data_IF_575421105522
#
_entry.id   IF_575421105522
#
_cell.length_a   1.000
_cell.length_b   1.000
_cell.length_c   1.000
_cell.angle_alpha   90.00
_cell.angle_beta   90.00
_cell.angle_gamma   90.00
#
_symmetry.space_group_name_H-M   'P 1'
#
loop_
_entity.id
_entity.type
_entity.pdbx_description
1 polymer ?
#
# COMPACT_ATOMS: atom_id res chain seq x y z
N UNK A 1 4.92 -82.78 36.59
CA UNK A 1 5.11 -82.14 35.70
C UNK A 1 7.09 -82.18 36.26
N UNK A 2 8.11 -82.75 35.94
CA UNK A 2 9.64 -82.31 36.54
C UNK A 2 10.23 -81.36 35.78
N UNK A 3 11.14 -80.52 36.56
CA UNK A 3 11.59 -79.47 36.12
C UNK A 3 13.15 -79.55 36.96
N UNK A 4 13.79 -80.58 36.68
CA UNK A 4 15.53 -80.08 36.33
C UNK A 4 15.85 -79.23 35.82
N UNK A 5 17.06 -78.31 36.72
CA UNK A 5 17.98 -78.06 35.75
C UNK A 5 19.18 -77.80 36.35
N UNK A 6 20.18 -77.80 35.87
CA UNK A 6 22.10 -77.95 36.09
C UNK A 6 22.57 -76.74 36.30
N UNK A 7 24.01 -76.83 36.12
CA UNK A 7 24.77 -75.79 36.95
C UNK A 7 25.73 -74.81 36.33
N UNK A 8 25.96 -73.86 36.25
CA UNK A 8 27.23 -72.88 35.50
C UNK A 8 28.15 -73.17 34.39
N UNK A 9 28.86 -72.00 34.38
CA UNK A 9 28.98 -70.78 34.49
C UNK A 9 30.14 -69.90 33.22
N UNK A 10 30.26 -68.22 33.70
CA UNK A 10 31.45 -67.78 33.05
C UNK A 10 31.48 -67.78 31.63
N UNK A 11 31.99 -66.59 31.66
CA UNK A 11 33.21 -65.69 31.02
C UNK A 11 33.30 -64.23 30.55
N UNK A 12 33.76 -63.34 30.93
CA UNK A 12 34.49 -61.87 30.46
C UNK A 12 35.05 -61.94 29.68
N UNK A 13 35.80 -60.80 28.92
CA UNK A 13 35.42 -59.80 28.56
C UNK A 13 36.29 -59.54 27.28
N UNK A 14 35.94 -58.07 26.11
CA UNK A 14 37.09 -57.76 25.61
C UNK A 14 36.73 -56.22 25.13
N UNK A 15 37.29 -54.91 25.63
CA UNK A 15 37.17 -53.85 24.92
C UNK A 15 37.64 -53.65 23.72
N UNK A 16 36.81 -53.19 22.54
CA UNK A 16 37.62 -52.51 21.83
C UNK A 16 36.81 -50.57 21.83
N UNK A 17 38.56 -50.26 22.06
CA UNK A 17 38.23 -48.99 21.44
C UNK A 17 38.36 -48.50 19.90
N UNK A 18 36.89 -48.08 19.33
CA UNK A 18 36.90 -46.93 18.44
C UNK A 18 37.00 -45.97 18.03
N UNK A 19 37.93 -45.34 17.59
CA UNK A 19 38.43 -44.24 17.61
C UNK A 19 37.50 -43.29 16.24
N UNK A 20 36.42 -43.23 16.53
CA UNK A 20 35.57 -42.39 15.14
C UNK A 20 35.89 -41.11 15.17
N UNK A 21 36.41 -40.71 13.77
CA UNK A 21 36.19 -39.88 13.06
C UNK A 21 35.19 -39.43 12.86
N UNK A 22 35.07 -38.05 13.77
CA UNK A 22 33.30 -37.29 12.79
C UNK A 22 33.98 -36.32 12.23
N UNK A 23 34.12 -36.85 10.71
CA UNK A 23 33.20 -35.17 9.86
C UNK A 23 32.54 -34.56 9.94
N UNK A 24 32.57 -33.59 10.78
CA UNK A 24 31.46 -32.43 10.76
C UNK A 24 31.65 -31.84 8.76
N UNK A 25 30.55 -32.29 8.04
CA UNK A 25 30.39 -32.14 7.09
C UNK A 25 29.37 -30.27 7.05
N UNK A 26 30.28 -29.04 7.49
CA UNK A 26 29.44 -27.96 7.35
C UNK A 26 28.33 -27.66 6.29
N UNK A 27 27.34 -28.25 6.09
CA UNK A 27 25.87 -27.21 5.34
C UNK A 27 26.35 -26.34 5.35
N UNK A 28 26.66 -25.21 4.26
CA UNK A 28 26.33 -24.28 4.54
C UNK A 28 25.43 -23.99 3.65
N UNK A 29 24.00 -23.57 4.45
CA UNK A 29 22.42 -23.31 3.93
C UNK A 29 23.10 -21.95 3.47
N UNK A 30 23.46 -21.94 1.78
CA UNK A 30 22.97 -20.92 0.63
C UNK A 30 21.73 -20.21 1.44
N UNK A 31 21.51 -19.34 2.29
CA UNK A 31 20.04 -18.88 2.38
C UNK A 31 19.78 -17.90 1.17
N UNK A 32 18.92 -18.02 0.33
CA UNK A 32 18.32 -17.03 -0.64
C UNK A 32 18.37 -15.66 0.31
N UNK A 33 18.70 -14.83 0.13
CA UNK A 33 18.96 -13.39 0.61
C UNK A 33 17.38 -12.79 0.59
N UNK A 34 16.49 -13.48 1.21
CA UNK A 34 15.19 -12.61 1.23
C UNK A 34 15.00 -10.68 1.11
N UNK A 35 14.31 -10.41 0.34
CA UNK A 35 14.21 -9.11 0.44
C UNK A 35 12.86 -8.58 0.90
N UNK A 36 12.75 -7.62 1.74
CA UNK A 36 11.62 -7.31 2.39
C UNK A 36 11.79 -5.57 1.52
N UNK A 37 10.22 -4.75 2.01
CA UNK A 37 10.00 -3.43 1.35
C UNK A 37 10.41 -3.00 2.84
N UNK A 38 10.68 -1.72 2.31
CA UNK A 38 11.08 -0.54 3.53
C UNK A 38 10.94 1.01 2.97
N UNK A 39 10.34 1.57 4.02
CA UNK A 39 9.91 3.12 3.66
C UNK A 39 11.43 3.85 4.93
N UNK A 40 11.94 4.65 3.37
CA UNK A 40 13.75 4.93 4.23
C UNK A 40 13.19 6.58 4.37
N UNK A 41 13.85 6.71 5.38
CA UNK A 41 13.67 8.64 5.55
C UNK A 41 14.47 9.02 5.52
N UNK A 42 15.32 10.07 4.69
CA UNK A 42 16.47 11.07 4.34
C UNK A 42 16.45 12.13 4.80
N UNK A 43 17.45 12.84 4.99
CA UNK A 43 17.94 14.21 5.58
C UNK A 43 17.90 15.32 4.02
N UNK A 44 17.00 15.68 3.70
CA UNK A 44 16.80 16.94 3.03
C UNK A 44 18.05 17.11 2.29
N UNK A 45 18.81 18.17 3.63
CA UNK A 45 19.64 18.75 3.04
C UNK A 45 21.06 18.17 2.85
N UNK A 46 20.95 16.75 3.42
CA UNK A 46 22.12 16.11 3.08
C UNK A 46 22.48 15.78 1.50
N UNK A 47 21.45 16.01 0.62
CA UNK A 47 21.60 16.05 -0.45
C UNK A 47 23.31 16.72 -1.63
N UNK A 48 24.23 15.34 -2.01
CA UNK A 48 25.24 15.98 -2.42
C UNK A 48 24.87 16.98 -3.75
N UNK A 49 25.55 18.08 -3.89
CA UNK A 49 25.36 19.14 -4.62
C UNK A 49 25.49 18.93 -5.93
N UNK A 50 26.34 17.27 -6.23
CA UNK A 50 26.36 17.00 -8.03
C UNK A 50 24.99 16.27 -8.18
N UNK A 51 24.03 15.81 -7.34
CA UNK A 51 22.61 15.70 -7.64
C UNK A 51 21.89 17.03 -7.75
N UNK A 52 20.90 16.83 -9.42
CA UNK A 52 19.69 17.90 -9.89
C UNK A 52 18.42 18.06 -8.31
N UNK A 53 18.06 16.33 -7.86
CA UNK A 53 17.22 16.66 -7.60
C UNK A 53 17.33 14.76 -6.58
N UNK A 54 16.12 14.87 -5.56
CA UNK A 54 16.39 14.28 -5.00
C UNK A 54 16.24 12.60 -5.33
N UNK A 55 15.21 12.33 -6.55
CA UNK A 55 15.43 11.14 -7.15
C UNK A 55 16.58 10.36 -7.70
N UNK A 56 17.06 11.33 -8.03
CA UNK A 56 18.69 10.64 -8.95
C UNK A 56 19.69 10.70 -7.54
N UNK A 57 19.20 11.31 -6.59
CA UNK A 57 20.43 11.05 -5.64
C UNK A 57 19.99 9.45 -4.80
N UNK A 58 18.54 9.40 -4.64
CA UNK A 58 18.31 8.18 -3.84
C UNK A 58 18.52 6.71 -4.55
N UNK A 59 18.19 7.34 -6.03
CA UNK A 59 18.54 6.16 -7.35
C UNK A 59 20.10 5.28 -6.99
N UNK A 60 21.16 6.73 -7.04
CA UNK A 60 22.87 6.57 -7.01
C UNK A 60 22.65 5.90 -5.50
N UNK A 61 22.16 6.13 -4.69
CA UNK A 61 22.25 5.56 -3.26
C UNK A 61 21.83 4.06 -3.10
N UNK A 62 20.80 3.94 -3.69
CA UNK A 62 20.24 2.52 -3.56
C UNK A 62 20.90 1.54 -4.32
N UNK A 63 21.85 2.10 -5.86
CA UNK A 63 22.57 1.51 -7.00
C UNK A 63 23.94 0.73 -5.94
N UNK A 64 24.38 1.92 -4.92
CA UNK A 64 25.72 1.76 -4.00
C UNK A 64 26.00 0.73 -2.93
N UNK A 65 24.62 0.73 -2.55
CA UNK A 65 24.28 -0.58 -1.68
C UNK A 65 24.28 -1.70 -2.37
N UNK A 66 23.66 -1.88 -3.73
CA UNK A 66 23.45 -2.84 -3.98
C UNK A 66 24.41 -4.04 -4.86
N UNK A 67 23.56 -5.33 -4.06
CA UNK A 67 24.70 -6.88 -4.05
C UNK A 67 24.82 -6.81 -5.67
N UNK A 68 25.93 -6.93 -5.99
CA UNK A 68 26.02 -7.21 -7.79
C UNK A 68 25.77 -8.53 -8.20
N UNK A 69 25.53 -9.64 -7.12
CA UNK A 69 25.75 -10.82 -7.25
C UNK A 69 24.06 -11.17 -8.28
N UNK A 70 23.12 -10.29 -7.61
CA UNK A 70 21.87 -10.50 -8.91
C UNK A 70 22.03 -10.02 -10.02
N UNK A 71 22.99 -10.67 -11.22
CA UNK A 71 23.07 -10.67 -12.38
C UNK A 71 22.63 -12.05 -12.74
N UNK A 72 20.72 -12.40 -13.11
CA UNK A 72 20.17 -12.65 -14.26
C UNK A 72 18.71 -13.26 -14.19
N UNK A 73 17.96 -12.93 -15.36
CA UNK A 73 16.54 -12.96 -15.06
C UNK A 73 15.97 -12.22 -14.14
N UNK A 74 15.33 -10.81 -14.89
CA UNK A 74 14.28 -9.66 -14.66
C UNK A 74 14.89 -8.71 -13.54
N UNK A 75 15.59 -7.79 -13.93
CA UNK A 75 16.17 -6.57 -13.15
C UNK A 75 15.05 -5.77 -12.60
N UNK A 76 14.06 -6.23 -11.86
CA UNK A 76 13.34 -5.38 -10.80
C UNK A 76 14.22 -4.77 -10.23
N UNK A 77 13.06 -3.09 -10.65
CA UNK A 77 14.29 -1.86 -9.74
C UNK A 77 13.87 -1.62 -8.27
N UNK A 78 14.68 -2.15 -7.63
CA UNK A 78 14.45 -2.33 -5.77
C UNK A 78 14.11 -1.23 -5.69
N UNK A 79 13.92 0.15 -5.95
CA UNK A 79 13.48 1.56 -6.03
C UNK A 79 11.96 1.08 -6.39
N UNK A 80 11.22 1.60 -5.55
CA UNK A 80 9.62 1.59 -5.47
C UNK A 80 8.96 2.79 -5.87
N UNK A 81 9.03 4.00 -4.80
CA UNK A 81 8.80 5.08 -4.91
C UNK A 81 9.69 6.40 -4.19
N UNK A 82 9.70 7.65 -4.66
CA UNK A 82 10.27 8.81 -3.89
C UNK A 82 9.63 10.17 -3.35
N UNK A 83 9.71 9.97 -2.13
CA UNK A 83 8.86 10.84 -1.24
C UNK A 83 9.74 12.37 -1.38
N UNK A 84 9.19 13.58 -1.84
CA UNK A 84 9.97 14.71 -1.72
C UNK A 84 9.32 15.98 -0.82
N UNK A 85 7.66 15.61 -1.03
CA UNK A 85 6.76 16.57 -0.24
C UNK A 85 6.77 16.37 1.34
N UNK A 86 5.45 15.70 1.51
CA UNK A 86 5.27 15.86 3.13
C UNK A 86 6.10 14.73 3.88
N UNK A 87 7.17 14.27 3.30
CA UNK A 87 8.17 13.41 3.65
C UNK A 87 9.14 13.32 2.71
N UNK A 88 10.30 13.39 3.01
CA UNK A 88 11.69 13.06 2.28
C UNK A 88 12.62 11.59 2.28
N UNK A 89 12.28 11.32 1.23
CA UNK A 89 13.00 10.10 1.14
C UNK A 89 12.23 8.88 -0.03
N UNK A 90 12.21 8.07 0.11
CA UNK A 90 12.14 6.74 -0.65
C UNK A 90 11.80 5.27 -0.07
N UNK A 91 10.72 4.43 -1.05
CA UNK A 91 10.73 2.69 -0.36
C UNK A 91 11.40 2.32 -1.90
N UNK A 92 11.79 1.14 -1.14
CA UNK A 92 12.88 -0.06 -1.65
C UNK A 92 12.74 -1.09 -1.23
N UNK A 93 12.80 -2.15 -2.05
CA UNK A 93 12.91 -3.99 -1.44
C UNK A 93 14.32 -3.95 -1.47
N UNK A 94 15.03 -4.55 -0.32
CA UNK A 94 16.14 -4.40 0.43
C UNK A 94 16.47 -6.04 1.05
N UNK A 95 17.49 -6.39 0.81
CA UNK A 95 17.57 -7.64 1.61
C UNK A 95 18.29 -6.53 3.20
N UNK A 96 18.72 -7.51 3.93
CA UNK A 96 18.76 -7.13 5.68
C UNK A 96 20.68 -6.81 5.31
N UNK A 97 21.76 -7.00 4.44
CA UNK A 97 22.65 -6.45 4.25
C UNK A 97 22.76 -5.31 3.58
N UNK A 98 21.50 -4.91 2.87
CA UNK A 98 21.36 -3.66 2.04
C UNK A 98 20.80 -2.71 2.45
N UNK A 99 20.03 -2.97 3.76
CA UNK A 99 19.71 -2.08 4.72
C UNK A 99 20.50 -1.44 5.69
N UNK A 100 21.54 -2.91 6.12
CA UNK A 100 22.61 -2.31 6.93
C UNK A 100 23.43 -1.28 6.56
N UNK A 101 24.00 -1.43 5.23
CA UNK A 101 24.68 -0.72 4.06
C UNK A 101 24.30 0.62 4.02
N UNK A 102 22.44 0.91 3.90
CA UNK A 102 22.08 1.99 3.40
C UNK A 102 22.45 2.77 5.24
N UNK A 103 21.54 2.34 5.90
CA UNK A 103 22.10 3.00 7.25
C UNK A 103 23.50 4.01 7.57
N UNK A 104 24.32 2.94 7.17
CA UNK A 104 25.73 4.07 7.07
C UNK A 104 25.66 5.07 5.36
N UNK A 105 24.82 5.44 4.79
CA UNK A 105 24.73 6.43 4.03
C UNK A 105 24.18 7.95 4.41
N UNK A 106 25.00 8.70 3.69
CA UNK A 106 25.14 10.12 3.82
C UNK A 106 23.68 10.68 3.93
N UNK A 107 22.74 11.02 4.92
CA UNK A 107 21.13 11.78 5.12
C UNK A 107 20.68 10.60 5.69
N UNK A 108 20.89 9.14 6.08
CA UNK A 108 20.26 8.29 6.61
C UNK A 108 19.47 8.87 7.65
N UNK A 109 17.95 8.46 8.32
CA UNK A 109 17.47 9.03 9.09
C UNK A 109 16.79 7.82 9.86
N UNK A 110 15.87 6.89 9.56
CA UNK A 110 15.31 5.77 9.97
C UNK A 110 15.01 5.31 8.40
N UNK A 111 14.46 3.58 9.38
CA UNK A 111 13.99 3.07 8.11
C UNK A 111 12.51 2.27 8.76
N UNK A 112 11.13 2.22 7.86
CA UNK A 112 10.35 1.02 8.71
C UNK A 112 9.82 0.57 7.45
N UNK A 113 9.56 -0.80 8.09
CA UNK A 113 9.36 -1.76 7.26
C UNK A 113 7.81 -1.58 7.11
N UNK A 114 7.44 -2.34 5.27
CA UNK A 114 6.23 -2.24 5.07
C UNK A 114 5.08 -3.06 5.55
N UNK A 115 3.95 -3.08 5.96
CA UNK A 115 3.15 -3.69 6.98
C UNK A 115 1.81 -3.41 6.08
N UNK A 116 0.79 -4.31 5.59
CA UNK A 116 -0.49 -4.52 5.45
C UNK A 116 -1.22 -3.93 6.64
N UNK A 117 -2.25 -2.68 6.07
CA UNK A 117 -3.41 -2.95 6.85
C UNK A 117 -4.75 -3.15 6.87
N UNK A 118 -5.52 -3.11 7.15
CA UNK A 118 -6.96 -3.54 7.42
C UNK A 118 -8.12 -2.51 7.26
N UNK A 119 -8.96 -2.46 6.41
CA UNK A 119 -10.01 -1.39 6.01
C UNK A 119 -10.75 -1.93 7.24
N UNK A 120 -11.03 -0.13 7.57
CA UNK A 120 -12.17 -0.20 8.94
C UNK A 120 -12.70 0.88 8.88
N UNK A 121 -13.93 0.93 8.67
CA UNK A 121 -15.24 1.50 8.55
C UNK A 121 -16.36 1.29 9.53
N UNK A 122 -16.97 2.26 10.64
CA UNK A 122 -18.13 2.15 11.43
C UNK A 122 -19.19 3.00 11.43
N UNK A 123 -20.27 2.56 10.46
CA UNK A 123 -21.59 3.29 10.57
C UNK A 123 -21.91 5.07 10.24
N UNK A 124 -22.90 5.15 9.34
CA UNK A 124 -23.28 6.40 8.55
C UNK A 124 -24.12 7.81 9.29
N UNK A 125 -24.09 8.67 8.63
CA UNK A 125 -24.54 9.92 9.44
C UNK A 125 -25.82 10.53 9.66
N UNK A 126 -26.91 9.97 9.41
CA UNK A 126 -28.27 10.62 9.91
C UNK A 126 -28.29 11.32 11.04
N UNK A 127 -28.08 10.41 12.29
CA UNK A 127 -27.52 10.93 13.14
C UNK A 127 -27.72 12.46 13.77
N UNK A 128 -26.71 12.92 12.78
CA UNK A 128 -25.99 14.82 13.02
C UNK A 128 -26.69 15.22 12.31
N UNK A 129 -28.52 15.32 12.34
CA UNK A 129 -29.66 16.36 12.32
C UNK A 129 -29.14 17.54 10.83
N UNK A 130 -28.48 17.24 9.80
CA UNK A 130 -27.98 18.10 8.55
C UNK A 130 -29.44 18.15 7.52
N UNK A 131 -29.33 19.56 7.46
CA UNK A 131 -30.26 20.30 6.47
C UNK A 131 -29.89 21.33 5.42
N UNK A 132 -30.74 21.18 4.32
CA UNK A 132 -30.29 21.82 3.21
C UNK A 132 -30.88 23.37 3.88
N UNK A 133 -32.44 23.45 4.62
CA UNK A 133 -32.69 25.09 4.36
C UNK A 133 -31.64 25.85 5.56
N UNK A 134 -31.06 25.00 6.61
CA UNK A 134 -30.45 25.77 7.84
C UNK A 134 -29.60 24.69 8.51
N UNK A 135 -28.41 25.25 9.21
CA UNK A 135 -27.49 24.60 9.82
C UNK A 135 -26.17 24.42 9.44
N UNK A 136 -25.38 23.04 9.62
CA UNK A 136 -23.96 22.82 9.14
C UNK A 136 -24.20 23.11 7.72
N UNK A 137 -24.58 22.63 7.02
CA UNK A 137 -24.50 22.68 5.41
C UNK A 137 -24.64 24.03 4.76
N UNK A 138 -25.82 25.28 4.78
CA UNK A 138 -25.64 26.70 4.33
C UNK A 138 -24.24 27.43 4.77
N UNK A 139 -24.50 26.93 6.55
CA UNK A 139 -22.93 27.97 7.18
C UNK A 139 -21.75 27.53 6.31
N UNK A 140 -21.36 26.24 5.81
CA UNK A 140 -20.43 26.19 5.26
C UNK A 140 -20.57 26.20 3.64
N UNK A 141 -21.44 26.79 3.16
CA UNK A 141 -21.77 26.26 1.68
C UNK A 141 -21.25 24.96 1.37
N UNK A 142 -22.09 24.12 1.99
CA UNK A 142 -22.10 22.37 1.12
C UNK A 142 -20.82 22.15 1.70
N UNK A 143 -19.63 22.39 1.83
CA UNK A 143 -18.37 21.99 1.64
C UNK A 143 -17.78 23.04 0.04
N UNK A 144 -18.45 23.58 -0.56
CA UNK A 144 -17.83 24.26 -1.96
C UNK A 144 -16.40 24.68 -1.79
N UNK A 145 -15.61 24.00 -2.79
CA UNK A 145 -14.42 23.88 -3.23
C UNK A 145 -13.54 23.64 -1.64
N UNK A 146 -14.19 22.67 -0.91
CA UNK A 146 -13.65 21.54 -0.22
C UNK A 146 -12.69 20.85 -0.76
N UNK A 147 -11.55 19.82 -1.07
CA UNK A 147 -11.26 18.91 -1.55
C UNK A 147 -10.59 17.69 -0.66
N UNK A 148 -11.88 16.26 -0.47
CA UNK A 148 -11.37 15.68 0.66
C UNK A 148 -11.02 14.47 -0.41
N UNK A 149 -9.71 14.21 0.56
CA UNK A 149 -8.72 12.97 -0.08
C UNK A 149 -8.80 11.85 0.26
N UNK A 150 -9.29 11.11 -0.37
CA UNK A 150 -9.40 9.79 -0.02
C UNK A 150 -8.46 9.03 -0.01
N UNK A 151 -8.38 7.61 0.54
CA UNK A 151 -7.19 6.51 0.65
C UNK A 151 -7.98 5.22 0.74
N UNK A 152 -8.19 4.51 -0.22
CA UNK A 152 -9.05 3.42 -0.04
C UNK A 152 -9.19 2.67 -1.29
N UNK A 153 -10.38 1.42 -1.52
CA UNK A 153 -10.08 0.48 -2.46
C UNK A 153 -9.99 1.24 -3.94
N UNK A 154 -10.49 2.57 -4.24
CA UNK A 154 -10.45 3.27 -5.25
C UNK A 154 -12.23 3.90 -5.32
N UNK A 155 -12.52 4.27 -6.52
CA UNK A 155 -13.35 4.90 -6.88
C UNK A 155 -14.53 4.28 -7.98
N UNK A 156 -15.42 4.24 -8.11
CA UNK A 156 -16.72 3.82 -9.38
C UNK A 156 -16.94 4.72 -9.95
N UNK A 157 -16.16 5.73 -11.15
CA UNK A 157 -16.83 7.06 -11.03
C UNK A 157 -17.81 6.98 -12.15
N UNK A 158 -18.76 6.03 -12.64
CA UNK A 158 -19.74 6.37 -13.05
C UNK A 158 -20.80 6.28 -12.41
N UNK A 159 -20.90 6.00 -11.01
CA UNK A 159 -21.98 6.58 -9.99
C UNK A 159 -22.50 7.47 -10.07
N UNK A 160 -24.20 7.55 -10.08
CA UNK A 160 -24.74 9.06 -9.69
C UNK A 160 -24.02 9.71 -9.07
N UNK A 161 -23.71 9.63 -7.66
CA UNK A 161 -22.93 10.28 -6.42
C UNK A 161 -21.55 10.64 -6.86
N UNK A 162 -21.46 10.47 -8.03
CA UNK A 162 -19.99 10.76 -8.25
C UNK A 162 -20.41 12.16 -9.78
N UNK A 163 -21.37 12.09 -9.97
CA UNK A 163 -21.67 13.22 -11.29
C UNK A 163 -21.94 14.81 -10.61
N UNK A 164 -21.10 14.98 -11.69
CA UNK A 164 -20.19 16.86 -11.58
C UNK A 164 -21.91 17.91 -11.94
N UNK A 165 -23.19 17.77 -12.02
CA UNK A 165 -23.80 18.46 -12.21
C UNK A 165 -24.32 19.61 -10.46
N UNK A 166 -24.47 20.25 -11.24
CA UNK A 166 -24.24 21.84 -9.50
C UNK A 166 -23.17 22.04 -9.17
N UNK A 167 -22.34 21.44 -9.67
CA UNK A 167 -20.39 21.82 -9.44
C UNK A 167 -20.11 22.91 -10.71
N UNK A 168 -19.22 23.73 -9.29
CA UNK A 168 -18.60 24.94 -9.92
C UNK A 168 -17.10 24.73 -10.84
N UNK A 169 -16.07 25.49 -11.48
CA UNK A 169 -15.36 24.83 -11.82
C UNK A 169 -14.16 24.95 -10.85
N UNK A 170 -13.32 24.02 -11.14
CA UNK A 170 -12.07 22.94 -10.53
C UNK A 170 -11.69 24.00 -9.51
N UNK A 171 -11.18 24.73 -8.48
CA UNK A 171 -10.30 25.25 -7.79
C UNK A 171 -9.07 24.93 -8.03
N UNK A 172 -7.94 26.59 -9.14
CA UNK A 172 -6.96 27.00 -9.45
C UNK A 172 -5.69 25.84 -8.50
N UNK A 173 -6.37 26.21 -7.43
CA UNK A 173 -4.95 25.54 -6.01
C UNK A 173 -4.81 24.00 -6.35
N UNK A 174 -5.83 23.33 -7.15
CA UNK A 174 -6.13 21.88 -7.41
C UNK A 174 -4.55 21.76 -7.90
N UNK A 175 -4.18 20.84 -7.99
CA UNK A 175 -2.39 20.72 -8.41
C UNK A 175 -2.43 18.89 -8.80
N UNK A 176 -3.80 18.35 -8.10
CA UNK A 176 -3.89 16.93 -8.39
C UNK A 176 -3.98 16.35 -9.56
N UNK A 177 -3.83 15.15 -9.85
CA UNK A 177 -4.02 14.66 -11.43
C UNK A 177 -5.20 13.68 -11.76
N UNK A 178 -5.79 13.33 -12.30
CA UNK A 178 -6.34 11.92 -12.74
C UNK A 178 -5.42 10.99 -13.63
N UNK A 179 -4.97 9.88 -13.38
CA UNK A 179 -4.07 9.02 -14.29
C UNK A 179 -4.36 8.41 -15.54
N UNK A 180 -3.40 8.93 -16.41
CA UNK A 180 -3.74 9.24 -17.73
C UNK A 180 -4.66 7.89 -18.31
N UNK A 181 -3.84 6.59 -17.81
CA UNK A 181 -4.82 5.11 -18.26
C UNK A 181 -4.37 4.38 -17.39
N UNK A 182 -5.26 3.73 -17.22
CA UNK A 182 -5.37 2.13 -16.55
C UNK A 182 -6.25 0.79 -16.58
N UNK A 183 -6.19 0.09 -16.23
CA UNK A 183 -7.32 -0.76 -16.80
C UNK A 183 -9.03 -0.21 -16.31
N UNK A 184 -9.80 -0.18 -17.56
CA UNK A 184 -11.13 0.68 -17.45
C UNK A 184 -10.78 1.60 -17.03
N UNK A 185 -9.60 2.71 -16.98
CA UNK A 185 -9.76 3.84 -16.21
C UNK A 185 -8.99 4.65 -17.67
N UNK A 186 -9.66 5.89 -17.21
CA UNK A 186 -8.72 6.85 -18.27
C UNK A 186 -8.91 8.79 -17.72
N UNK A 187 -8.36 9.15 -18.28
CA UNK A 187 -8.05 10.46 -17.30
C UNK A 187 -9.57 11.30 -17.49
N UNK A 188 -10.31 11.27 -18.63
CA UNK A 188 -11.54 11.48 -19.03
C UNK A 188 -12.73 11.46 -17.95
N UNK A 189 -12.33 9.97 -16.79
CA UNK A 189 -13.35 9.47 -16.03
C UNK A 189 -13.51 10.59 -14.70
N UNK A 190 -12.37 11.19 -14.67
CA UNK A 190 -12.52 12.58 -14.16
C UNK A 190 -13.25 14.15 -14.52
N UNK A 191 -13.96 14.46 -13.43
CA UNK A 191 -14.95 15.81 -13.81
C UNK A 191 -14.84 16.43 -12.75
N UNK A 192 -15.58 17.59 -12.33
CA UNK A 192 -15.61 18.62 -11.48
C UNK A 192 -16.03 18.08 -10.49
N UNK A 193 -16.26 16.93 -9.99
CA UNK A 193 -17.18 16.19 -8.55
C UNK A 193 -15.73 15.31 -8.12
N UNK A 194 -15.16 14.15 -9.39
CA UNK A 194 -14.06 13.75 -8.85
C UNK A 194 -12.87 14.54 -10.36
N UNK A 195 -11.98 15.34 -9.10
CA UNK A 195 -11.14 16.13 -9.79
C UNK A 195 -9.72 15.33 -9.42
N UNK A 196 -9.34 14.53 -9.27
CA UNK A 196 -8.05 13.26 -8.91
C UNK A 196 -8.63 12.25 -8.84
N UNK A 197 -7.81 11.31 -9.39
CA UNK A 197 -7.71 9.83 -9.01
C UNK A 197 -6.68 8.92 -9.75
N UNK A 198 -5.82 8.70 -8.34
CA UNK A 198 -4.57 7.73 -8.92
C UNK A 198 -4.53 6.56 -7.89
N UNK A 199 -3.63 6.01 -8.17
CA UNK A 199 -3.48 4.50 -7.46
C UNK A 199 -1.97 4.24 -7.15
N UNK A 200 -1.67 3.18 -6.27
CA UNK A 200 -0.63 3.22 -5.44
C UNK A 200 0.12 1.40 -5.98
N UNK A 201 0.25 1.05 -6.63
CA UNK A 201 0.52 -0.87 -6.52
C UNK A 201 1.72 -1.37 -6.74
N UNK A 202 3.21 -0.33 -6.75
CA UNK A 202 4.35 -0.68 -7.11
C UNK A 202 5.10 -1.84 -5.59
N UNK A 203 4.32 -1.05 -4.27
CA UNK A 203 4.29 -1.47 -3.18
C UNK A 203 4.20 -3.12 -3.20
N UNK A 204 2.57 -3.05 -3.44
CA UNK A 204 2.11 -4.45 -3.65
C UNK A 204 3.13 -5.58 -4.55
N UNK A 205 3.46 -4.94 -5.78
CA UNK A 205 4.13 -5.79 -6.51
C UNK A 205 5.48 -6.11 -5.87
N UNK A 206 5.67 -5.34 -5.23
CA UNK A 206 7.44 -5.88 -4.67
C UNK A 206 7.47 -6.56 -3.75
N UNK A 207 6.50 -6.23 -2.91
CA UNK A 207 6.41 -7.25 -2.04
C UNK A 207 5.51 -8.80 -2.67
N UNK A 208 4.89 -9.30 -3.31
CA UNK A 208 4.31 -10.04 -4.33
C UNK A 208 4.05 -10.00 -5.59
N UNK A 209 5.26 -10.56 -6.08
CA UNK A 209 5.58 -10.09 -7.52
C UNK A 209 5.11 -11.30 -8.57
N UNK A 210 4.32 -12.03 -7.92
CA UNK A 210 4.19 -13.16 -8.49
C UNK A 210 2.33 -12.78 -8.99
N UNK A 211 1.84 -12.22 -8.05
CA UNK A 211 0.61 -11.20 -8.31
C UNK A 211 0.33 -10.49 -9.41
N UNK A 212 -0.75 -11.02 -10.41
CA UNK A 212 -1.68 -10.41 -11.67
C UNK A 212 -2.66 -9.51 -11.05
N UNK A 213 -2.44 -8.17 -10.97
CA UNK A 213 -3.40 -7.15 -10.51
C UNK A 213 -4.32 -7.07 -11.78
N UNK A 214 -5.66 -7.59 -11.94
CA UNK A 214 -6.28 -7.15 -12.70
C UNK A 214 -6.93 -6.22 -13.41
N UNK A 215 -7.09 -5.31 -11.93
CA UNK A 215 -7.55 -3.74 -12.18
C UNK A 215 -6.72 -2.76 -11.64
N UNK A 216 -5.43 -2.96 -12.69
CA UNK A 216 -4.22 -1.83 -12.12
C UNK A 216 -4.76 -0.50 -12.84
N UNK A 217 -5.64 0.15 -11.56
CA UNK A 217 -6.00 1.38 -11.74
C UNK A 217 -7.24 2.00 -10.89
N UNK A 218 -7.10 3.13 -10.87
CA UNK A 218 -8.14 3.81 -9.43
C UNK A 218 -9.56 3.29 -9.34
N UNK A 219 -9.97 2.49 -10.33
CA UNK A 219 -11.16 2.02 -9.93
C UNK A 219 -11.53 0.74 -9.67
N UNK A 220 -12.40 1.41 -8.62
CA UNK A 220 -12.99 0.19 -7.26
C UNK A 220 -13.23 -1.29 -7.72
N UNK A 221 -12.67 -2.55 -7.16
CA UNK A 221 -13.71 -3.64 -7.23
C UNK A 221 -14.10 -4.24 -6.48
N UNK A 222 -13.50 -3.33 -4.91
CA UNK A 222 -14.33 -3.88 -3.60
C UNK A 222 -15.47 -3.30 -3.80
N UNK A 223 -15.94 -1.70 -3.77
CA UNK A 223 -16.87 -0.96 -3.29
C UNK A 223 -16.24 -0.30 -1.93
N UNK A 224 -15.75 -0.63 -1.41
CA UNK A 224 -15.48 0.20 -0.09
C UNK A 224 -15.18 1.62 -0.47
N UNK A 225 -14.14 1.96 -1.04
CA UNK A 225 -13.93 3.32 -1.41
C UNK A 225 -14.59 3.90 -2.17
N UNK A 226 -15.93 3.08 -3.09
CA UNK A 226 -16.65 4.14 -3.70
C UNK A 226 -18.27 4.52 -2.39
N UNK A 227 -18.32 3.31 -1.98
CA UNK A 227 -19.02 3.87 -0.36
C UNK A 227 -18.90 5.20 1.01
N UNK A 228 -17.06 4.93 0.82
CA UNK A 228 -16.72 5.87 1.76
C UNK A 228 -16.57 7.18 0.82
N UNK A 229 -16.42 7.04 -0.41
CA UNK A 229 -16.73 8.72 -0.76
C UNK A 229 -17.57 8.87 -1.05
N UNK A 230 -19.02 8.57 -1.27
CA UNK A 230 -19.94 8.95 -1.37
C UNK A 230 -20.88 9.41 -0.15
N UNK A 231 -20.29 8.74 1.15
CA UNK A 231 -20.88 9.00 2.21
C UNK A 231 -20.07 10.06 2.84
N UNK A 232 -18.78 10.24 2.05
CA UNK A 232 -18.47 11.45 2.70
C UNK A 232 -18.58 12.63 1.74
N UNK A 233 -18.84 12.89 0.52
CA UNK A 233 -19.03 13.71 -0.66
C UNK A 233 -19.83 13.21 -1.64
N UNK A 234 -20.79 12.35 -1.43
CA UNK A 234 -21.90 11.86 -2.73
C UNK A 234 -22.72 13.38 -3.46
N UNK A 235 -22.63 13.54 -4.19
CA UNK A 235 -23.46 14.69 -4.88
C UNK A 235 -25.09 14.05 -4.99
N UNK A 236 -26.30 14.81 -5.06
CA UNK A 236 -27.78 14.64 -4.66
C UNK A 236 -27.94 13.29 -5.36
N UNK A 237 -28.64 12.10 -5.31
CA UNK A 237 -29.09 11.11 -6.36
C UNK A 237 -30.62 10.37 -5.28
N UNK A 238 -31.43 11.26 -6.40
CA UNK A 238 -32.69 11.34 -6.23
C UNK A 238 -33.44 9.57 -6.14
N UNK A 239 -34.09 9.02 -5.16
CA UNK A 239 -34.84 7.77 -5.70
C UNK A 239 -33.73 6.58 -5.26
N UNK A 240 -32.40 6.27 -4.52
CA UNK A 240 -31.56 6.16 -4.08
C UNK A 240 -32.21 5.14 -3.13
N UNK A 241 -32.37 3.69 -2.99
CA UNK A 241 -32.75 3.09 -2.50
C UNK A 241 -31.80 1.33 -2.50
N UNK A 242 -31.72 0.52 -1.25
CA UNK A 242 -30.81 -0.79 -1.47
C UNK A 242 -32.31 -1.33 -1.30
N UNK A 243 -32.38 -1.91 -2.52
CA UNK A 243 -33.73 -2.86 -3.34
C UNK A 243 -34.96 -2.77 -2.21
N UNK A 244 -35.49 -1.10 -2.23
CA UNK A 244 -36.26 -0.51 -1.66
C UNK A 244 -36.48 -0.03 -0.44
N UNK A 245 -35.01 -0.44 0.16
CA UNK A 245 -35.05 0.02 1.98
C UNK A 245 -34.43 1.08 1.50
N UNK A 246 -34.86 2.40 2.32
CA UNK A 246 -34.25 3.45 3.01
C UNK A 246 -34.37 4.82 1.62
N UNK A 247 -35.19 4.07 0.77
CA UNK A 247 -36.03 4.89 -0.12
C UNK A 247 -35.65 6.62 0.02
N UNK A 248 -35.20 7.61 -0.87
CA UNK A 248 -34.47 8.61 -0.44
C UNK A 248 -33.68 9.61 -1.56
N UNK A 249 -33.34 10.54 -0.90
CA UNK A 249 -32.45 11.45 -1.65
C UNK A 249 -31.39 11.02 -1.00
N UNK A 250 -29.79 9.99 -1.80
CA UNK A 250 -28.54 10.26 -1.21
C UNK A 250 -28.01 11.24 -1.30
N UNK A 251 -27.20 11.30 -0.16
CA UNK A 251 -26.04 12.65 -0.33
C UNK A 251 -25.32 12.58 0.46
N UNK A 252 -23.66 12.85 0.17
CA UNK A 252 -22.96 12.93 1.16
C UNK A 252 -22.97 14.19 2.29
N UNK A 253 -21.65 13.91 3.01
CA UNK A 253 -21.93 14.83 4.38
C UNK A 253 -21.33 16.43 3.81
N UNK A 254 -20.80 16.30 2.72
CA UNK A 254 -20.29 17.63 1.74
C UNK A 254 -20.53 17.42 0.21
N UNK A 255 -22.37 17.68 -0.42
CA UNK A 255 -22.50 17.40 -1.49
C UNK A 255 -21.71 17.72 -2.32
N UNK A 256 -21.75 19.54 -1.93
CA UNK A 256 -20.76 20.10 -2.76
C UNK A 256 -19.15 20.11 -2.76
N UNK A 257 -18.79 19.21 -1.98
CA UNK A 257 -16.78 19.24 -1.83
C UNK A 257 -16.71 18.20 -2.90
N UNK A 258 -15.35 18.82 -3.33
CA UNK A 258 -14.39 17.53 -4.71
C UNK A 258 -14.07 16.39 -4.02
N UNK A 259 -14.00 15.18 -4.80
CA UNK A 259 -13.09 13.92 -3.97
C UNK A 259 -12.01 14.06 -5.20
N UNK A 260 -10.54 13.47 -4.77
CA UNK A 260 -9.77 13.30 -4.86
C UNK A 260 -9.29 12.02 -4.53
N UNK A 261 -9.24 10.57 -5.32
CA UNK A 261 -9.39 9.29 -4.58
C UNK A 261 -8.30 9.05 -5.37
N UNK A 262 -7.28 8.28 -3.69
CA UNK A 262 -5.76 7.95 -4.00
C UNK A 262 -6.01 6.13 -3.36
N UNK A 263 -6.54 5.24 -4.44
CA UNK A 263 -6.40 3.67 -4.42
C UNK A 263 -4.82 3.43 -3.33
N UNK A 264 -4.93 2.93 -2.80
CA UNK A 264 -3.90 2.41 -2.11
C UNK A 264 -4.31 0.69 -1.42
N UNK A 265 -5.08 0.07 -1.09
CA UNK A 265 -5.94 -0.66 -0.85
C UNK A 265 -6.05 -1.58 -1.96
N UNK A 266 -5.99 -2.47 -1.94
CA UNK A 266 -5.82 -4.01 -2.73
C UNK A 266 -6.49 -4.83 -2.22
N UNK A 267 -7.22 -5.72 -3.01
CA UNK A 267 -8.26 -6.89 -2.84
C UNK A 267 -7.04 -8.58 -2.18
N UNK A 268 -6.02 -7.97 -2.77
CA UNK A 268 -5.11 -8.77 -2.30
C UNK A 268 -4.06 -8.57 -1.08
N UNK A 269 -4.76 -7.61 -0.69
CA UNK A 269 -3.76 -6.87 0.99
C UNK A 269 -4.17 -5.33 0.75
N UNK A 270 -4.67 -4.62 1.66
CA UNK A 270 -5.19 -3.41 2.09
C UNK A 270 -3.23 -2.92 2.20
N UNK A 271 -2.86 -2.20 1.75
CA UNK A 271 -1.46 -1.36 2.57
C UNK A 271 -1.98 -0.96 3.52
#
# INVERSE_FOLDING_TARGET
MAIEWHISPMATPILKLGCSLIFTISLLASSSAQSDTYIIHMDRSAMPKAFSDHHSWFLATISSISDTAESTFTKTSKHIYTYTSSVHGFSASLTQSELEALKKSPGYISSTRDRQMKVHTTHTSEFLGLSPSSGAWPAANYGEDIIIGLVDTGIWPESESFSDEGMTEVPSRWKGKCEPAGTKFSSSMCNKKLIGAQYYSKGLLANKPEIKIPMNSTRDTDGHGTHTASTAAGNYVNGASFFGYANGTSSGMAPRARIAMYKAIWRYGGL
#
